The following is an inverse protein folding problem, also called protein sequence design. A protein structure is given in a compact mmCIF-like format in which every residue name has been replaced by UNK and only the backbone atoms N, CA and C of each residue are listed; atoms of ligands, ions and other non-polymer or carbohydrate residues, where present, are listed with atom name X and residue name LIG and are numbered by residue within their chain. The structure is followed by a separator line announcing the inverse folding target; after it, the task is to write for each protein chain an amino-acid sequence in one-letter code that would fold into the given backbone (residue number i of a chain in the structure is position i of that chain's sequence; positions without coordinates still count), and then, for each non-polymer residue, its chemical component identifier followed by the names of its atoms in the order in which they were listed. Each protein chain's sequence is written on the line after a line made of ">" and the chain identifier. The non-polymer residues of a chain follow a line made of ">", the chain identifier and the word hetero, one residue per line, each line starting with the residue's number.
data_IF_102585238148
#
_entry.id   IF_102585238148
#
_cell.length_a   1.000
_cell.length_b   1.000
_cell.length_c   1.000
_cell.angle_alpha   90.00
_cell.angle_beta   90.00
_cell.angle_gamma   90.00
#
_symmetry.space_group_name_H-M   'P 1'
#
loop_
_entity.id
_entity.type
_entity.pdbx_description
1 polymer ?
#
# COMPACT_ATOMS: atom_id res chain seq x y z
N UNK A 1 28.88 15.92 5.68
CA UNK A 1 27.63 15.44 5.03
C UNK A 1 26.16 16.55 5.42
N UNK A 2 26.06 16.85 4.63
CA UNK A 2 24.30 17.60 4.58
C UNK A 2 23.74 16.01 5.23
N UNK A 3 22.87 16.97 5.96
CA UNK A 3 21.84 15.82 6.81
C UNK A 3 20.77 15.39 5.75
N UNK A 4 20.51 14.10 6.69
CA UNK A 4 19.27 13.61 5.14
C UNK A 4 18.24 14.32 5.00
N UNK A 5 17.85 14.21 4.30
CA UNK A 5 15.95 15.36 4.14
C UNK A 5 14.91 13.99 4.96
N UNK A 6 14.28 15.31 5.96
CA UNK A 6 13.44 14.53 6.53
C UNK A 6 11.67 14.54 6.33
N UNK A 7 10.76 13.86 5.68
CA UNK A 7 9.43 14.32 5.42
C UNK A 7 9.23 14.29 6.84
N UNK A 8 8.24 15.50 7.29
CA UNK A 8 7.31 15.37 8.06
C UNK A 8 5.85 14.86 7.96
N UNK A 9 5.38 14.14 8.99
CA UNK A 9 3.79 13.80 9.01
C UNK A 9 3.38 14.49 8.45
N UNK A 10 2.03 14.21 7.29
CA UNK A 10 1.55 15.31 6.21
C UNK A 10 -0.17 15.10 7.44
N UNK A 11 -0.33 13.74 7.64
CA UNK A 11 -1.76 13.40 8.28
C UNK A 11 -1.78 13.40 10.06
N UNK A 12 -0.69 13.48 10.99
CA UNK A 12 -0.71 12.93 11.80
C UNK A 12 -1.45 14.21 12.38
N UNK A 13 -2.62 13.11 13.74
CA UNK A 13 -3.72 14.16 13.94
C UNK A 13 -5.31 14.31 13.57
N UNK A 14 -4.98 13.78 12.48
CA UNK A 14 -5.97 13.67 11.68
C UNK A 14 -6.43 12.25 11.03
N UNK A 15 -5.47 11.36 10.74
CA UNK A 15 -5.89 10.33 9.90
C UNK A 15 -5.73 9.06 10.63
N UNK A 16 -4.62 9.28 11.83
CA UNK A 16 -4.17 8.67 12.94
C UNK A 16 -3.40 9.72 14.18
N UNK A 17 -3.72 8.99 15.54
CA UNK A 17 -3.24 9.87 16.56
C UNK A 17 -2.00 10.69 16.71
N UNK A 18 -1.94 11.87 16.47
CA UNK A 18 -0.50 12.52 16.68
C UNK A 18 0.67 12.24 17.51
N UNK A 19 -0.34 11.67 18.90
CA UNK A 19 0.83 10.82 19.71
C UNK A 19 0.90 9.70 20.00
N UNK A 20 2.34 9.42 19.95
CA UNK A 20 3.34 8.46 19.78
C UNK A 20 2.19 6.86 20.80
N UNK A 21 2.03 7.44 22.12
CA UNK A 21 1.37 6.25 23.13
C UNK A 21 -0.52 6.10 22.52
N UNK A 22 -1.12 7.01 22.40
CA UNK A 22 -2.17 6.84 21.61
C UNK A 22 -2.33 6.05 20.15
N UNK A 23 -1.14 6.40 19.74
CA UNK A 23 -1.24 5.55 18.50
C UNK A 23 -0.74 3.84 18.63
N UNK A 24 0.12 4.10 19.28
CA UNK A 24 0.72 2.59 19.20
C UNK A 24 -0.64 1.95 20.21
N UNK A 25 -1.10 1.98 21.29
CA UNK A 25 -2.08 1.57 21.67
C UNK A 25 -3.78 0.92 20.81
N UNK A 26 -3.78 1.50 19.90
CA UNK A 26 -4.59 1.79 18.64
C UNK A 26 -4.14 1.16 17.73
N UNK A 27 -3.03 1.16 17.54
CA UNK A 27 -2.63 -0.27 16.42
C UNK A 27 -2.24 -1.89 17.09
N UNK A 28 -2.13 -2.16 18.15
CA UNK A 28 -1.83 -2.87 18.89
C UNK A 28 -3.32 -3.53 19.12
N UNK A 29 -4.80 -2.65 19.29
CA UNK A 29 -5.80 -3.25 18.92
C UNK A 29 -6.35 -3.60 17.73
N UNK A 30 -6.16 -3.15 16.95
CA UNK A 30 -5.56 -3.44 15.01
C UNK A 30 -4.87 -4.53 14.82
N UNK A 31 -4.18 -4.72 15.07
CA UNK A 31 -2.78 -5.86 14.91
C UNK A 31 -3.58 -7.06 15.63
N UNK A 32 -4.20 -7.39 16.39
CA UNK A 32 -4.74 -8.38 17.32
C UNK A 32 -3.80 -9.42 18.21
N UNK A 33 -4.21 -10.32 18.80
CA UNK A 33 -3.10 -11.38 19.78
C UNK A 33 -2.54 -12.25 19.00
N UNK A 34 -1.28 -11.59 18.41
CA UNK A 34 -0.28 -12.41 17.56
C UNK A 34 -0.46 -13.32 16.51
N UNK A 35 -1.16 -12.90 15.33
CA UNK A 35 -2.13 -13.89 14.45
C UNK A 35 -1.06 -14.57 14.17
N UNK A 36 -1.02 -16.05 13.21
CA UNK A 36 -0.23 -16.96 12.21
C UNK A 36 0.27 -15.99 11.61
N UNK A 37 1.42 -16.16 11.30
CA UNK A 37 2.30 -15.50 9.84
C UNK A 37 2.45 -16.08 8.51
N UNK A 38 1.68 -15.27 7.51
CA UNK A 38 2.03 -15.70 6.50
C UNK A 38 3.46 -15.94 5.87
N UNK A 39 4.33 -17.38 6.30
CA UNK A 39 6.02 -17.04 5.74
C UNK A 39 5.90 -16.80 4.28
N UNK A 40 5.03 -17.07 3.14
CA UNK A 40 5.68 -17.28 1.67
C UNK A 40 4.98 -15.64 1.60
N UNK A 41 4.03 -14.69 2.30
CA UNK A 41 3.76 -13.41 2.01
C UNK A 41 5.30 -12.58 1.00
N UNK A 42 4.86 -11.98 0.14
CA UNK A 42 5.49 -11.31 -0.54
C UNK A 42 4.91 -9.76 -1.09
N UNK A 43 3.46 -9.84 -0.97
CA UNK A 43 3.01 -8.45 -1.74
C UNK A 43 1.60 -8.23 -0.49
N UNK A 44 1.08 -7.39 -1.11
CA UNK A 44 -0.63 -7.15 0.18
C UNK A 44 -0.92 -6.09 -0.59
N UNK A 45 -2.44 -6.35 -0.31
CA UNK A 45 -3.03 -4.58 -0.58
C UNK A 45 -3.87 -4.47 0.39
N UNK A 46 -3.45 -2.93 1.20
CA UNK A 46 -4.23 -2.80 2.15
C UNK A 46 -4.57 -1.18 1.78
N UNK A 47 -5.79 -0.64 2.78
CA UNK A 47 -6.80 0.81 2.97
C UNK A 47 -6.07 1.67 3.60
N UNK A 48 -6.76 2.97 3.20
CA UNK A 48 -5.34 4.23 3.49
C UNK A 48 -6.02 5.25 4.13
N UNK A 49 -7.94 4.36 4.27
CA UNK A 49 -8.66 5.84 4.97
C UNK A 49 -8.04 6.20 6.74
N UNK A 50 -8.25 6.95 7.31
CA UNK A 50 -8.17 7.70 8.66
C UNK A 50 -8.50 5.52 9.26
N UNK A 51 -7.79 5.81 10.34
CA UNK A 51 -7.45 4.24 10.85
C UNK A 51 -9.10 4.51 11.90
N UNK A 52 -9.97 4.99 12.35
CA UNK A 52 -10.76 4.77 12.64
C UNK A 52 -11.74 4.24 12.14
N UNK A 53 -12.04 4.24 10.32
CA UNK A 53 -12.68 3.79 9.57
C UNK A 53 -11.73 2.42 8.75
N UNK A 54 -10.62 1.97 8.59
CA UNK A 54 -10.11 1.19 7.92
C UNK A 54 -8.93 0.56 8.86
N UNK A 55 -8.13 1.29 9.98
CA UNK A 55 -7.40 0.63 10.77
C UNK A 55 -7.61 -0.70 11.04
N UNK A 56 -9.18 -1.22 11.02
CA UNK A 56 -9.03 -2.71 11.67
C UNK A 56 -8.83 -3.85 10.23
N UNK A 57 -9.02 -3.37 9.26
CA UNK A 57 -8.58 -4.07 7.98
C UNK A 57 -7.09 -3.98 7.89
N UNK A 58 -6.60 -3.28 7.76
CA UNK A 58 -5.05 -2.93 7.92
C UNK A 58 -4.07 -3.64 8.61
N UNK A 59 -4.52 -3.30 9.99
CA UNK A 59 -4.15 -4.12 10.99
C UNK A 59 -4.11 -5.54 10.84
N UNK A 60 -5.26 -6.36 10.25
CA UNK A 60 -5.71 -7.49 9.98
C UNK A 60 -4.86 -8.48 8.96
N UNK A 61 -4.45 -7.23 8.16
CA UNK A 61 -3.11 -7.75 7.18
C UNK A 61 -1.87 -7.60 8.04
N UNK A 62 -1.50 -6.41 8.51
CA UNK A 62 -0.14 -6.07 9.13
C UNK A 62 0.59 -7.65 10.19
N UNK A 63 -0.72 -7.59 10.96
CA UNK A 63 -0.66 -8.76 12.08
C UNK A 63 0.00 -10.05 11.33
N UNK A 64 -0.91 -10.19 10.16
CA UNK A 64 -0.22 -11.67 9.44
C UNK A 64 1.32 -11.46 8.34
N UNK A 65 1.79 -10.27 7.87
CA UNK A 65 2.95 -10.30 7.68
C UNK A 65 3.98 -10.45 8.13
N UNK A 66 4.70 -11.77 8.03
CA UNK A 66 5.99 -11.89 8.31
C UNK A 66 7.27 -10.43 8.03
N UNK A 67 7.78 -10.43 9.03
CA UNK A 67 8.77 -9.48 8.78
C UNK A 67 9.91 -9.59 7.90
N UNK A 68 10.39 -8.40 7.17
CA UNK A 68 11.29 -8.36 6.01
C UNK A 68 12.01 -6.65 6.04
N UNK A 69 13.27 -7.09 6.20
CA UNK A 69 14.33 -5.39 6.31
C UNK A 69 14.08 -4.59 5.49
N UNK A 70 13.34 -4.62 3.73
CA UNK A 70 12.64 -3.85 3.22
C UNK A 70 11.54 -3.74 2.56
N UNK A 71 10.75 -2.58 2.34
CA UNK A 71 9.04 -2.47 2.28
C UNK A 71 9.17 -1.49 1.13
N UNK A 72 8.51 -1.79 0.07
CA UNK A 72 8.47 -1.49 -1.41
C UNK A 72 7.25 -0.70 -1.60
N UNK A 73 6.89 0.24 -0.78
CA UNK A 73 5.26 0.64 -0.71
C UNK A 73 5.18 1.61 -1.38
N UNK A 74 4.01 1.29 -2.67
CA UNK A 74 3.39 1.77 -3.57
C UNK A 74 1.78 2.46 -3.01
N UNK A 75 1.80 3.79 -3.50
CA UNK A 75 0.44 4.86 -3.53
C UNK A 75 0.01 5.51 -4.44
N UNK A 76 -1.29 4.89 -4.81
CA UNK A 76 -1.92 6.36 -5.33
C UNK A 76 -1.35 8.15 -4.75
N UNK A 77 -1.29 8.79 -6.28
CA UNK A 77 -0.91 10.07 -6.11
C UNK A 77 -2.29 10.99 -5.88
N UNK A 78 -2.83 11.44 -4.76
CA UNK A 78 -3.97 12.14 -4.39
C UNK A 78 -3.75 13.56 -5.10
N UNK A 79 -2.26 13.97 -5.07
CA UNK A 79 -2.47 15.71 -4.56
C UNK A 79 -2.01 15.71 -6.02
N UNK A 80 -2.07 14.68 -7.12
CA UNK A 80 -1.61 14.97 -8.29
C UNK A 80 -0.54 15.88 -8.83
N UNK A 81 0.62 16.17 -7.52
CA UNK A 81 2.02 16.66 -7.66
C UNK A 81 2.88 16.13 -8.59
N UNK A 82 3.73 16.69 -8.75
CA UNK A 82 5.13 15.58 -9.20
C UNK A 82 5.27 14.77 -10.41
N UNK A 83 6.06 13.72 -10.41
CA UNK A 83 6.07 12.93 -11.81
C UNK A 83 4.93 11.93 -11.89
N UNK A 84 4.38 11.53 -13.02
CA UNK A 84 3.39 9.99 -12.88
C UNK A 84 3.75 9.32 -12.03
N UNK A 85 5.17 8.52 -12.33
CA UNK A 85 5.63 7.65 -11.23
C UNK A 85 7.23 8.52 -10.88
N UNK A 86 6.60 8.73 -9.35
CA UNK A 86 7.29 9.57 -7.99
C UNK A 86 8.19 8.09 -7.30
N UNK A 87 9.83 8.63 -7.32
CA UNK A 87 10.61 7.47 -6.30
C UNK A 87 11.07 8.63 -5.59
N UNK A 88 11.23 8.51 -3.84
CA UNK A 88 12.24 9.16 -3.51
C UNK A 88 13.57 8.36 -2.79
N UNK A 89 14.72 8.53 -3.83
CA UNK A 89 15.74 7.44 -3.47
C UNK A 89 16.49 7.61 -2.02
N UNK A 90 16.35 8.97 -0.68
CA UNK A 90 17.06 8.62 -0.13
C UNK A 90 16.04 9.80 0.97
N UNK A 91 16.40 9.59 1.65
CA UNK A 91 16.05 10.54 3.49
C UNK A 91 15.75 9.63 4.05
N UNK A 92 14.41 9.98 5.70
CA UNK A 92 13.96 9.55 6.24
C UNK A 92 12.59 9.88 6.37
N UNK A 93 11.31 8.96 6.60
CA UNK A 93 10.56 9.81 6.84
C UNK A 93 9.68 9.72 8.54
N UNK A 94 9.19 10.97 9.11
CA UNK A 94 8.90 11.19 10.32
C UNK A 94 7.31 10.76 10.65
N UNK A 95 7.15 9.52 11.66
CA UNK A 95 5.95 9.65 12.27
C UNK A 95 6.21 9.81 14.08
N UNK A 96 4.72 9.82 14.36
CA UNK A 96 4.97 10.23 16.10
C UNK A 96 4.97 8.74 16.37
N UNK A 97 6.15 7.76 15.82
CA UNK A 97 6.29 6.72 16.67
C UNK A 97 7.81 6.25 16.04
N UNK A 98 8.62 8.06 15.38
CA UNK A 98 9.62 7.63 14.91
C UNK A 98 10.23 7.91 13.83
N UNK A 99 11.43 7.57 13.26
CA UNK A 99 12.06 7.85 11.78
C UNK A 99 11.93 6.44 10.94
N UNK A 100 11.63 6.57 9.68
CA UNK A 100 11.61 5.31 8.92
C UNK A 100 12.59 6.08 8.03
N UNK A 101 13.82 4.83 7.40
CA UNK A 101 14.99 5.39 6.59
C UNK A 101 14.50 4.77 5.38
N UNK A 102 15.08 5.52 4.53
CA UNK A 102 14.78 5.13 2.81
C UNK A 102 15.90 3.96 2.29
N UNK A 103 15.83 2.60 1.96
CA UNK A 103 16.17 2.20 1.57
C UNK A 103 16.99 2.88 -0.19
N UNK A 104 17.90 3.33 0.19
CA UNK A 104 18.57 3.82 -1.04
C UNK A 104 19.18 2.96 -1.93
N UNK A 105 19.83 1.83 -1.50
CA UNK A 105 20.80 0.79 -2.54
C UNK A 105 19.14 0.07 -3.03
N UNK A 106 18.23 -0.18 -2.86
CA UNK A 106 16.77 -0.93 -3.13
C UNK A 106 15.82 0.26 -4.35
N UNK A 107 16.29 1.51 -3.59
CA UNK A 107 15.50 2.54 -4.73
C UNK A 107 16.34 2.63 -6.08
N UNK A 108 17.65 2.59 -6.00
CA UNK A 108 18.81 3.05 -7.29
C UNK A 108 18.39 1.35 -8.33
N UNK A 109 18.34 0.53 -7.19
CA UNK A 109 17.74 -0.39 -8.61
C UNK A 109 16.69 -0.87 -9.21
N UNK A 110 15.62 -0.15 -8.40
CA UNK A 110 14.22 0.09 -8.82
C UNK A 110 14.31 1.29 -10.18
N UNK A 111 15.15 2.05 -9.70
CA UNK A 111 15.03 2.59 -10.78
C UNK A 111 15.93 2.68 -12.19
N UNK A 112 17.08 1.92 -11.85
CA UNK A 112 18.10 1.01 -13.24
C UNK A 112 16.76 0.37 -13.82
N UNK A 113 15.97 -0.39 -13.13
CA UNK A 113 14.82 -1.44 -13.56
C UNK A 113 13.55 -0.94 -14.23
N UNK A 114 13.08 0.05 -13.83
CA UNK A 114 12.11 1.62 -14.56
C UNK A 114 12.22 2.18 -14.68
N UNK A 115 12.54 2.58 -15.82
CA UNK A 115 13.10 3.85 -16.81
C UNK A 115 12.20 5.19 -16.40
N UNK A 116 11.26 4.92 -16.23
CA UNK A 116 9.73 5.48 -15.81
C UNK A 116 9.67 6.13 -14.48
N UNK A 117 10.16 5.85 -13.55
CA UNK A 117 10.55 5.89 -12.10
C UNK A 117 11.35 6.68 -12.29
N UNK A 118 10.71 8.53 -12.11
CA UNK A 118 11.61 9.64 -12.31
C UNK A 118 11.68 9.91 -10.11
N UNK A 119 13.21 10.53 -9.97
CA UNK A 119 13.48 11.05 -8.68
C UNK A 119 12.40 12.21 -8.58
N UNK A 120 11.15 12.37 -7.28
CA UNK A 120 10.86 13.64 -7.42
C UNK A 120 10.08 13.03 -5.77
N UNK A 121 10.71 14.25 -4.41
CA UNK A 121 9.82 14.52 -3.74
C UNK A 121 8.53 14.94 -3.21
N UNK A 122 8.53 15.84 -4.09
CA UNK A 122 7.30 16.63 -4.42
C UNK A 122 5.96 16.16 -4.15
N UNK A 123 6.03 15.15 -5.20
CA UNK A 123 4.22 13.58 -4.72
C UNK A 123 4.41 13.12 -3.50
N UNK A 124 5.26 13.02 -2.65
CA UNK A 124 5.29 12.76 -1.43
C UNK A 124 4.76 13.49 -0.31
N UNK A 125 4.98 14.94 -0.72
CA UNK A 125 5.38 16.01 0.42
C UNK A 125 3.44 15.79 1.19
N UNK A 126 2.89 16.24 0.56
CA UNK A 126 1.30 15.92 1.19
C UNK A 126 0.72 14.66 1.36
N UNK A 127 1.16 13.86 0.52
CA UNK A 127 0.11 12.39 0.30
C UNK A 127 0.15 11.52 1.59
N UNK A 128 -0.86 11.04 1.43
CA UNK A 128 -1.19 10.78 3.20
C UNK A 128 -1.27 9.45 3.00
N UNK A 129 -1.41 8.26 1.88
CA UNK A 129 -1.66 7.18 1.74
C UNK A 129 -0.89 5.89 2.04
N UNK A 130 0.45 6.52 1.31
CA UNK A 130 1.39 5.89 1.89
C UNK A 130 1.97 6.12 3.54
N UNK A 131 1.92 7.14 4.15
CA UNK A 131 2.39 7.52 5.17
C UNK A 131 1.88 6.48 6.22
N UNK A 132 0.24 6.47 5.91
CA UNK A 132 -0.44 5.62 7.17
C UNK A 132 -0.36 4.18 6.89
N UNK A 133 0.92 3.60 6.12
CA UNK A 133 1.38 2.11 6.04
C UNK A 133 2.28 2.46 7.39
N UNK A 134 3.09 3.24 7.43
CA UNK A 134 4.40 3.36 8.20
C UNK A 134 4.20 2.83 9.48
N UNK A 135 3.54 3.31 10.51
CA UNK A 135 3.19 3.17 12.03
C UNK A 135 2.70 1.99 12.11
N UNK A 136 1.96 1.08 11.73
CA UNK A 136 1.50 -0.20 11.42
C UNK A 136 3.05 -1.23 11.22
N UNK A 137 3.66 -0.92 10.26
CA UNK A 137 5.07 -1.56 10.14
C UNK A 137 5.82 -1.45 11.29
N UNK A 138 6.18 -0.04 11.88
CA UNK A 138 6.96 0.60 12.86
C UNK A 138 6.26 -0.72 13.87
N UNK A 139 5.09 -0.72 14.23
CA UNK A 139 4.58 -1.60 15.54
C UNK A 139 4.62 -3.27 15.73
N UNK A 140 4.08 -3.84 14.10
CA UNK A 140 4.44 -4.83 14.01
C UNK A 140 5.67 -5.71 13.65
N UNK A 141 6.45 -4.80 12.81
CA UNK A 141 7.66 -5.39 12.44
C UNK A 141 9.34 -4.81 13.05
N UNK A 142 9.27 -3.30 13.63
CA UNK A 142 9.72 -2.92 14.64
C UNK A 142 11.34 -2.24 13.61
N UNK A 143 12.29 -2.89 13.55
CA UNK A 143 13.24 -1.60 12.29
C UNK A 143 12.84 -2.45 10.95
N UNK A 144 13.02 -1.64 10.37
CA UNK A 144 13.05 -1.75 8.81
C UNK A 144 13.64 -0.35 7.78
N UNK A 145 13.62 -0.69 6.76
CA UNK A 145 13.73 0.26 5.52
C UNK A 145 12.58 0.03 4.81
N UNK A 146 12.44 1.40 3.94
CA UNK A 146 11.29 1.62 2.69
C UNK A 146 11.91 2.47 1.62
N UNK A 147 11.11 1.88 0.23
CA UNK A 147 11.07 2.42 -0.31
C UNK A 147 9.62 3.20 -1.34
N UNK A 148 9.33 4.83 -1.02
CA UNK A 148 8.09 5.24 -1.40
C UNK A 148 8.14 5.40 -2.36
N UNK A 149 6.94 4.91 -3.33
CA UNK A 149 6.71 5.64 -4.96
C UNK A 149 5.27 5.96 -5.13
N UNK A 150 4.78 7.12 -5.60
CA UNK A 150 3.51 7.52 -5.65
C UNK A 150 3.07 7.15 -7.30
N UNK A 151 1.78 6.99 -7.58
CA UNK A 151 1.51 6.58 -8.80
C UNK A 151 0.52 7.44 -8.99
N UNK A 152 0.98 8.29 -9.81
CA UNK A 152 -0.05 9.08 -10.53
C UNK A 152 -0.47 9.31 -12.29
N UNK A 153 0.38 7.97 -12.49
CA UNK A 153 -0.59 7.43 -14.03
C UNK A 153 -1.34 6.21 -14.03
N UNK A 154 -2.38 6.40 -14.92
CA UNK A 154 -3.55 5.08 -15.36
C UNK A 154 -3.37 4.16 -16.63
N UNK A 155 -2.31 4.31 -17.20
CA UNK A 155 -2.39 3.72 -18.01
C UNK A 155 -1.30 2.62 -17.95
N UNK A 156 -1.91 1.04 -18.44
CA UNK A 156 -1.42 0.33 -17.63
C UNK A 156 -0.11 -0.28 -18.50
N UNK A 157 0.28 0.25 -19.56
CA UNK A 157 1.91 -0.39 -19.82
C UNK A 157 2.31 0.35 -19.13
N UNK A 158 2.16 1.61 -18.23
CA UNK A 158 3.41 1.72 -17.11
C UNK A 158 3.18 0.92 -16.25
N UNK A 159 1.73 1.06 -15.74
CA UNK A 159 1.39 0.28 -14.50
C UNK A 159 2.28 -1.14 -14.58
N UNK A 160 2.41 -1.67 -15.59
CA UNK A 160 3.11 -3.02 -15.88
C UNK A 160 4.55 -3.01 -15.81
N UNK A 161 5.01 -2.08 -16.43
CA UNK A 161 6.39 -1.73 -17.07
C UNK A 161 6.49 -1.63 -15.06
N UNK A 162 6.39 -0.85 -14.59
CA UNK A 162 6.76 -0.91 -13.18
C UNK A 162 6.79 -1.74 -12.34
N UNK A 163 6.01 -3.30 -12.50
CA UNK A 163 5.64 -4.24 -12.07
C UNK A 163 6.80 -5.28 -12.63
N UNK A 164 7.19 -4.95 -13.40
CA UNK A 164 8.27 -5.75 -14.43
C UNK A 164 9.75 -5.53 -13.61
N UNK A 165 9.65 -3.81 -13.25
CA UNK A 165 10.93 -2.86 -13.03
C UNK A 165 11.16 -3.81 -11.32
N UNK A 166 9.93 -3.83 -10.34
CA UNK A 166 9.87 -3.99 -8.76
C UNK A 166 10.35 -5.53 -9.23
N UNK A 167 10.21 -6.57 -9.91
CA UNK A 167 10.45 -8.04 -9.75
C UNK A 167 11.83 -7.72 -10.42
N UNK A 168 12.45 -7.47 -11.45
CA UNK A 168 13.80 -7.14 -11.37
C UNK A 168 14.50 -6.83 -10.44
N UNK A 169 13.94 -6.04 -9.92
CA UNK A 169 14.72 -5.51 -8.73
C UNK A 169 14.51 -6.17 -7.27
N UNK A 170 13.86 -6.85 -6.88
CA UNK A 170 13.75 -7.71 -5.87
C UNK A 170 14.23 -8.93 -6.00
N UNK A 171 14.12 -9.84 -7.36
CA UNK A 171 14.40 -11.08 -7.39
C UNK A 171 15.73 -11.57 -6.73
N UNK A 172 16.60 -11.12 -6.66
CA UNK A 172 18.05 -11.40 -5.66
C UNK A 172 17.55 -11.51 -4.24
N UNK A 173 16.52 -10.73 -3.81
CA UNK A 173 16.36 -10.63 -2.22
C UNK A 173 15.21 -10.43 -1.88
N UNK A 174 14.24 -12.00 -2.78
CA UNK A 174 13.09 -11.44 -2.59
C UNK A 174 12.29 -12.00 -1.27
N UNK A 175 12.89 -12.93 -0.06
CA UNK A 175 13.08 -13.09 0.70
C UNK A 175 13.38 -12.32 2.07
N UNK A 176 13.47 -10.71 1.68
CA UNK A 176 14.37 -10.28 2.07
C UNK A 176 13.16 -8.44 1.67
N UNK A 177 12.01 -8.84 0.87
CA UNK A 177 11.66 -7.69 0.42
C UNK A 177 10.10 -8.01 0.52
N UNK A 178 9.19 -6.78 1.10
CA UNK A 178 7.87 -6.89 0.68
C UNK A 178 7.09 -5.62 0.07
N UNK A 179 5.79 -5.81 -0.83
CA UNK A 179 6.01 -4.68 -1.75
C UNK A 179 4.18 -4.59 -0.88
N UNK A 180 3.88 -3.39 -0.91
CA UNK A 180 2.91 -2.70 -0.52
C UNK A 180 2.05 -2.09 -1.38
N UNK A 181 0.33 -2.45 -1.83
CA UNK A 181 0.39 -1.82 -2.66
C UNK A 181 -1.26 -0.95 -1.68
N UNK A 182 -0.87 0.54 -1.31
CA UNK A 182 -1.83 0.96 -0.36
C UNK A 182 -3.00 1.54 -1.54
N UNK A 183 -4.29 1.17 -0.90
CA UNK A 183 -5.69 0.84 -1.91
C UNK A 183 -6.65 1.25 -0.85
N UNK A 184 -8.13 1.87 -0.93
CA UNK A 184 -8.78 1.85 -0.44
C UNK A 184 -9.69 1.58 -1.83
N UNK A 185 -10.65 0.70 -1.78
CA UNK A 185 -11.89 0.26 -2.95
C UNK A 185 -12.48 1.36 -3.47
N UNK A 186 -13.87 0.58 -3.85
CA UNK A 186 -14.77 1.93 -4.36
C UNK A 186 -15.39 2.74 -3.66
N UNK A 187 -15.20 3.96 -4.12
CA UNK A 187 -16.00 5.26 -3.04
C UNK A 187 -17.43 6.04 -2.95
N UNK A 188 -18.27 6.45 -2.35
CA UNK A 188 -19.16 7.24 -2.91
C UNK A 188 -20.38 6.81 -3.40
N UNK A 189 -20.48 5.62 -3.15
CA UNK A 189 -21.99 5.07 -3.69
C UNK A 189 -22.38 3.98 -2.34
N UNK A 190 -23.79 3.53 -2.78
CA UNK A 190 -25.18 2.66 -1.76
C UNK A 190 -23.51 1.69 -1.23
N UNK A 191 -23.60 1.31 -0.04
CA UNK A 191 -23.16 -0.21 0.92
C UNK A 191 -23.70 -0.81 -0.18
N UNK A 192 -24.71 -1.79 -0.31
CA UNK A 192 -24.65 -2.78 -1.04
C UNK A 192 -23.90 -3.04 -2.95
N UNK A 193 -24.43 -1.74 -3.51
CA UNK A 193 -23.74 -1.41 -4.75
C UNK A 193 -22.28 -1.53 -4.61
N UNK A 194 -21.52 -0.60 -3.65
CA UNK A 194 -19.99 -0.81 -3.22
C UNK A 194 -19.84 -1.76 -2.95
N UNK A 195 -20.08 -2.83 -2.13
CA UNK A 195 -19.82 -4.53 -2.12
C UNK A 195 -19.92 -5.37 -2.91
N UNK A 196 -21.02 -5.10 -4.28
CA UNK A 196 -20.99 -5.58 -4.86
C UNK A 196 -19.77 -5.49 -6.17
N UNK A 197 -19.25 -4.18 -6.92
CA UNK A 197 -18.64 -3.99 -7.32
C UNK A 197 -16.95 -3.76 -6.59
N UNK A 198 -16.88 -3.49 -5.26
CA UNK A 198 -15.47 -4.41 -4.58
C UNK A 198 -14.88 -5.96 -4.80
N UNK A 199 -16.38 -6.56 -4.85
CA UNK A 199 -16.19 -8.30 -4.93
C UNK A 199 -15.82 -8.75 -6.26
N UNK A 200 -16.37 -7.80 -7.76
CA UNK A 200 -15.88 -8.10 -8.65
C UNK A 200 -14.23 -7.28 -9.14
N UNK A 201 -13.56 -6.37 -8.07
CA UNK A 201 -12.16 -5.95 -8.28
C UNK A 201 -11.80 -7.24 -7.28
N UNK A 202 -11.73 -7.67 -6.25
CA UNK A 202 -11.45 -8.39 -5.36
C UNK A 202 -10.95 -9.25 -6.02
N UNK A 203 -11.88 -10.22 -6.40
CA UNK A 203 -12.09 -11.00 -7.55
C UNK A 203 -10.78 -11.59 -8.59
N UNK A 204 -10.55 -10.23 -9.18
CA UNK A 204 -9.29 -10.24 -10.44
C UNK A 204 -7.99 -10.28 -9.53
N UNK A 205 -7.92 -9.43 -8.39
CA UNK A 205 -6.50 -9.72 -7.17
C UNK A 205 -6.59 -11.05 -6.74
N UNK A 206 -7.54 -11.75 -6.22
CA UNK A 206 -7.35 -12.72 -6.00
C UNK A 206 -7.22 -13.93 -7.12
N UNK A 207 -7.38 -13.75 -8.53
CA UNK A 207 -7.16 -14.55 -9.18
C UNK A 207 -5.84 -14.33 -9.89
N UNK A 208 -4.68 -13.48 -9.48
CA UNK A 208 -3.81 -13.25 -9.74
C UNK A 208 -4.05 -12.30 -11.06
N UNK A 209 -4.66 -11.28 -11.92
CA UNK A 209 -5.35 -11.22 -12.93
C UNK A 209 -5.19 -9.71 -13.15
N UNK A 210 -3.88 -9.03 -12.95
CA UNK A 210 -3.62 -7.72 -13.47
C UNK A 210 -4.26 -7.12 -14.34
N UNK A 211 -3.87 -7.50 -15.49
CA UNK A 211 -5.02 -7.03 -16.70
C UNK A 211 -6.45 -6.82 -16.57
N UNK A 212 -6.98 -8.26 -16.17
CA UNK A 212 -8.52 -8.02 -15.95
C UNK A 212 -9.20 -7.58 -14.83
N UNK A 213 -8.03 -7.11 -13.75
CA UNK A 213 -8.29 -5.73 -12.53
C UNK A 213 -8.05 -4.80 -13.15
N UNK A 214 -7.29 -4.37 -14.25
CA UNK A 214 -7.82 -2.61 -14.66
C UNK A 214 -9.04 -2.93 -15.69
N UNK A 215 -9.39 -4.07 -16.25
CA UNK A 215 -10.76 -4.16 -17.49
C UNK A 215 -12.44 -4.28 -16.38
N UNK A 216 -11.85 -4.79 -15.39
CA UNK A 216 -13.03 -4.69 -14.50
C UNK A 216 -13.41 -3.53 -13.73
N UNK A 217 -12.44 -3.11 -13.18
CA UNK A 217 -12.21 -1.74 -13.29
C UNK A 217 -12.84 0.00 -13.79
N UNK A 218 -12.54 -0.28 -15.20
CA UNK A 218 -12.92 0.72 -16.15
C UNK A 218 -14.54 0.07 -16.68
N UNK A 219 -14.81 -1.02 -16.99
CA UNK A 219 -16.04 -1.08 -17.23
C UNK A 219 -17.03 -1.28 -16.53
N UNK A 220 -17.14 -1.51 -15.44
CA UNK A 220 -17.95 -1.38 -13.84
C UNK A 220 -17.64 -0.30 -13.43
N UNK A 221 -17.24 0.67 -13.60
CA UNK A 221 -16.68 2.17 -12.81
C UNK A 221 -16.66 2.37 -11.33
N UNK A 222 -15.52 1.38 -11.14
CA UNK A 222 -14.85 1.04 -9.76
C UNK A 222 -13.88 1.94 -9.49
N UNK A 223 -14.43 2.83 -8.58
CA UNK A 223 -13.39 4.14 -8.41
C UNK A 223 -12.21 3.36 -7.37
N UNK A 224 -11.69 2.46 -7.46
CA UNK A 224 -10.14 1.87 -6.83
C UNK A 224 -8.99 2.88 -6.73
N UNK A 225 -8.89 3.87 -5.84
CA UNK A 225 -8.08 5.12 -5.98
C UNK A 225 -6.52 4.50 -6.11
N UNK A 226 -6.19 3.09 -5.85
CA UNK A 226 -4.98 2.29 -5.48
C UNK A 226 -4.97 1.08 -6.80
N UNK A 227 -5.43 1.16 -7.83
CA UNK A 227 -5.31 0.51 -8.35
C UNK A 227 -3.99 0.28 -9.68
N UNK A 228 -3.68 1.42 -9.52
CA UNK A 228 -1.88 1.29 -9.75
C UNK A 228 -0.84 0.39 -9.17
N UNK A 229 -0.95 1.20 -7.95
CA UNK A 229 -0.52 0.13 -7.24
C UNK A 229 -0.48 -1.11 -7.28
N UNK A 230 -1.65 -1.37 -6.87
CA UNK A 230 -2.18 -2.76 -7.11
C UNK A 230 -1.85 -3.88 -8.20
N UNK A 231 -2.27 -3.48 -9.50
CA UNK A 231 -1.37 -3.49 -10.71
C UNK A 231 0.12 -3.89 -10.80
N UNK A 232 0.90 -2.95 -10.38
CA UNK A 232 2.30 -3.02 -10.68
C UNK A 232 2.70 -4.34 -9.39
N UNK A 233 2.44 -4.05 -8.30
CA UNK A 233 2.65 -5.09 -7.10
C UNK A 233 1.59 -6.45 -7.69
N UNK A 234 0.29 -6.71 -8.50
CA UNK A 234 0.41 -8.50 -8.61
C UNK A 234 1.42 -8.56 -10.09
N UNK A 235 1.92 -7.96 -11.09
CA UNK A 235 2.31 -7.98 -11.92
C UNK A 235 4.23 -8.58 -11.53
N UNK A 236 4.33 -7.81 -10.53
CA UNK A 236 5.88 -8.14 -10.33
C UNK A 236 5.50 -9.17 -8.69
N UNK A 237 4.62 -9.62 -8.54
CA UNK A 237 4.18 -11.39 -7.77
C UNK A 237 4.30 -12.31 -8.49
N UNK A 238 3.55 -11.67 -9.91
CA UNK A 238 3.54 -13.24 -11.19
C UNK A 238 4.79 -13.27 -11.65
N UNK A 239 5.57 -12.49 -11.70
CA UNK A 239 6.98 -12.54 -12.17
C UNK A 239 7.50 -13.38 -11.61
N UNK A 240 7.20 -12.95 -10.25
CA UNK A 240 8.81 -13.90 -9.16
C UNK A 240 7.47 -15.19 -8.74
N UNK A 241 6.78 -15.97 -9.45
CA UNK A 241 5.99 -16.80 -9.06
C UNK A 241 4.67 -16.60 -8.40
N UNK A 242 4.44 -15.88 -7.86
CA UNK A 242 2.99 -15.79 -6.91
C UNK A 242 1.86 -16.81 -7.35
N UNK A 243 1.72 -17.20 -6.51
CA UNK A 243 0.67 -18.86 -6.81
C UNK A 243 -0.74 -18.33 -5.81
N UNK A 244 -0.70 -17.89 -5.08
CA UNK A 244 -1.80 -17.48 -4.14
C UNK A 244 -2.06 -16.02 -4.07
N UNK A 245 -3.15 -15.24 -3.68
CA UNK A 245 -3.65 -14.37 -3.05
C UNK A 245 -4.77 -14.86 -2.19
N UNK A 246 -5.06 -14.29 -1.27
CA UNK A 246 -6.25 -14.36 -0.01
C UNK A 246 -6.76 -13.24 0.51
N UNK A 247 -7.71 -12.86 0.62
CA UNK A 247 -8.60 -12.04 1.13
C UNK A 247 -8.65 -12.18 2.62
N UNK A 248 -7.89 -11.09 3.96
CA UNK A 248 -7.95 -11.59 5.02
C UNK A 248 -9.37 -10.69 5.60
N UNK A 249 -9.53 -9.68 5.11
CA UNK A 249 -10.74 -8.53 5.61
C UNK A 249 -11.32 -7.74 5.01
N UNK A 250 -12.46 -7.85 4.86
CA UNK A 250 -13.21 -6.78 3.74
C UNK A 250 -14.01 -5.84 4.79
N UNK A 251 -14.42 -4.83 4.49
CA UNK A 251 -15.43 -3.52 5.28
C UNK A 251 -15.85 -2.70 4.22
N UNK A 252 -16.34 -2.05 4.76
CA UNK A 252 -17.22 -0.40 4.66
C UNK A 252 -17.24 0.49 5.40
N UNK A 253 -16.96 1.93 5.00
CA UNK A 253 -16.90 2.43 5.75
C UNK A 253 -18.33 2.99 6.93
N UNK A 254 -19.67 2.05 6.31
CA UNK A 254 -20.83 1.55 6.78
C UNK A 254 -20.60 0.87 8.20
N UNK A 255 -19.87 -0.11 8.01
CA UNK A 255 -19.50 -1.29 9.06
C UNK A 255 -18.84 0.10 10.47
N UNK A 256 -18.27 1.19 10.09
CA UNK A 256 -17.63 1.93 11.62
C UNK A 256 -18.99 3.01 11.84
N UNK A 257 -20.03 3.47 10.52
CA UNK A 257 -20.51 4.75 10.77
C UNK A 257 -21.78 4.61 11.29
N UNK A 258 -22.52 3.44 10.23
CA UNK A 258 -23.30 2.85 10.13
C UNK A 258 -24.52 3.76 9.23
N UNK A 259 -23.84 4.56 8.86
CA UNK A 259 -24.27 5.64 7.26
C UNK A 259 -24.53 4.16 6.14
N UNK A 260 -24.70 4.64 5.38
CA UNK A 260 -25.19 2.92 4.11
C UNK A 260 -24.97 3.97 2.90
N UNK A 261 -25.65 5.33 2.79
CA UNK A 261 -25.80 6.03 1.91
C UNK A 261 -24.67 6.28 0.59
N UNK A 262 -23.86 6.66 1.28
CA UNK A 262 -22.48 6.98 0.47
C UNK A 262 -20.91 5.97 1.67
N UNK A 263 -20.69 5.48 0.91
CA UNK A 263 -19.60 4.10 1.65
C UNK A 263 -17.81 4.49 0.98
N UNK A 264 -17.11 3.88 1.79
CA UNK A 264 -15.86 3.77 1.13
C UNK A 264 -16.02 2.41 1.57
N UNK A 265 -15.50 1.32 0.24
CA UNK A 265 -14.77 0.03 0.69
C UNK A 265 -13.42 0.37 1.03
N UNK A 266 -13.15 -1.53 1.95
CA UNK A 266 -12.08 -1.64 2.15
C UNK A 266 -11.42 -2.57 2.39
N UNK A 267 -10.61 -3.50 1.48
CA UNK A 267 -10.14 -4.78 1.17
C UNK A 267 -8.27 -4.58 1.85
N UNK A 268 -8.38 -5.84 2.62
CA UNK A 268 -7.27 -6.28 2.92
C UNK A 268 -6.64 -7.73 2.98
N UNK A 269 -5.60 -7.40 1.75
CA UNK A 269 -5.36 -8.86 0.82
C UNK A 269 -4.18 -8.86 0.83
N UNK A 270 -3.42 -10.67 0.52
CA UNK A 270 -2.24 -10.79 1.16
C UNK A 270 -1.59 -11.66 -0.31
N UNK A 271 -0.19 -11.66 -0.79
CA UNK A 271 -0.44 -12.13 -2.62
C UNK A 271 1.06 -13.43 -1.82
N UNK A 272 1.20 -14.23 -2.03
CA UNK A 272 2.39 -15.20 -1.72
C UNK A 272 3.01 -15.86 -3.03
N UNK A 273 4.18 -16.20 -2.49
CA UNK A 273 5.12 -16.88 -3.69
C UNK A 273 4.57 -18.76 -3.61
#
# INVERSE_FOLDING_TARGET
>A
MPSPAIRPPAVAGRFYPGRAELLGRQIDQYLGNEPEKISGAFGCVVPHAGYMYSGHVAGAVFGKLPKRSTYIILCPNHTGRGAPLAIMSSGEWLTPLGRVAIDSAMAHLLRRACHLLMEDAEAHQDEHSLEVQLPFLQRSVGEFNFVPIAVGTGGYSALESLGHGIAQAARPTAGAVMVIASSDMNHYEPDGLTREKDHKAIEKILALDPPGLYEVLRREDISMCGYGPAIAMLTAAKDLGAQRAQLIKYATSADTTGDRDAVVGYAGIIVSL
#
